data_IF_425683884871
#
_entry.id   IF_425683884871
#
_cell.length_a   1.000
_cell.length_b   1.000
_cell.length_c   1.000
_cell.angle_alpha   90.00
_cell.angle_beta   90.00
_cell.angle_gamma   90.00
#
_symmetry.space_group_name_H-M   'P 1'
#
loop_
_entity.id
_entity.type
_entity.pdbx_description
1 polymer ?
#
# COMPACT_ATOMS: atom_id res chain seq x y z
N UNK A 1 41.29 24.28 12.20
CA UNK A 1 40.61 24.25 11.41
C UNK A 1 40.11 22.69 11.58
N UNK A 2 38.66 22.67 11.26
CA UNK A 2 37.85 21.66 11.77
C UNK A 2 38.15 20.78 10.32
N UNK A 3 38.34 19.77 10.11
CA UNK A 3 37.90 18.95 8.92
C UNK A 3 36.76 18.14 9.14
N UNK A 4 35.82 18.71 8.00
CA UNK A 4 34.64 18.30 7.81
C UNK A 4 35.10 16.53 7.28
N UNK A 5 34.54 16.07 7.86
CA UNK A 5 34.09 14.95 7.02
C UNK A 5 32.84 14.62 6.14
N UNK A 6 33.47 14.61 4.64
CA UNK A 6 32.50 13.78 3.89
C UNK A 6 31.81 12.89 4.28
N UNK A 7 30.74 12.32 4.54
CA UNK A 7 30.03 11.35 4.52
C UNK A 7 29.87 10.97 3.28
N UNK A 8 30.73 9.58 2.58
CA UNK A 8 30.21 9.23 1.08
C UNK A 8 28.94 8.42 1.24
N UNK A 9 28.02 8.56 0.97
CA UNK A 9 26.87 7.99 0.89
C UNK A 9 26.76 6.75 0.09
N UNK A 10 27.07 5.38 0.59
CA UNK A 10 27.38 4.30 -0.14
C UNK A 10 25.94 4.11 -0.50
N UNK A 11 25.66 4.37 -1.94
CA UNK A 11 24.37 4.08 -3.17
C UNK A 11 24.38 2.33 -3.09
N UNK A 12 23.55 2.23 -2.67
CA UNK A 12 23.26 0.84 -2.69
C UNK A 12 22.87 0.47 -4.22
N UNK A 13 23.70 -0.31 -5.40
CA UNK A 13 23.29 -0.60 -6.42
C UNK A 13 22.38 -1.91 -6.79
N UNK A 14 21.15 -1.46 -7.06
CA UNK A 14 19.98 -2.47 -7.44
C UNK A 14 20.55 -3.05 -8.33
N UNK A 15 20.53 -4.15 -8.08
CA UNK A 15 20.85 -5.19 -9.71
C UNK A 15 19.44 -6.21 -9.83
N UNK A 16 18.97 -6.22 -11.02
CA UNK A 16 18.01 -7.55 -11.34
C UNK A 16 19.19 -8.61 -11.96
N UNK A 17 18.87 -10.17 -11.66
CA UNK A 17 19.31 -11.02 -12.06
C UNK A 17 18.47 -11.45 -13.60
N UNK A 18 18.87 -11.44 -14.72
CA UNK A 18 18.45 -11.83 -15.86
C UNK A 18 16.89 -12.33 -15.90
N UNK A 19 16.77 -13.31 -14.97
CA UNK A 19 15.36 -13.39 -15.08
C UNK A 19 14.04 -12.94 -14.23
N UNK A 20 14.83 -12.30 -13.36
CA UNK A 20 14.46 -11.31 -12.71
C UNK A 20 13.61 -10.01 -13.86
N UNK A 21 14.52 -9.62 -14.81
CA UNK A 21 14.34 -8.55 -15.58
C UNK A 21 13.11 -9.06 -16.27
N UNK A 22 12.91 -10.46 -16.90
CA UNK A 22 11.72 -10.98 -17.65
C UNK A 22 10.58 -11.09 -16.66
N UNK A 23 10.59 -10.57 -15.35
CA UNK A 23 9.55 -10.28 -14.97
C UNK A 23 8.93 -9.08 -14.71
N UNK A 24 10.06 -8.05 -15.43
CA UNK A 24 9.28 -6.71 -14.88
C UNK A 24 8.20 -6.64 -16.23
N UNK A 25 6.99 -5.67 -15.87
CA UNK A 25 6.03 -4.90 -17.31
C UNK A 25 6.77 -4.34 -18.28
N UNK A 26 6.18 -5.41 -19.20
CA UNK A 26 6.16 -5.00 -20.75
C UNK A 26 5.46 -3.70 -21.40
N UNK A 27 5.82 -2.65 -22.20
CA UNK A 27 5.28 -1.97 -22.69
C UNK A 27 4.08 -1.68 -22.33
N UNK A 28 3.58 -2.63 -23.05
CA UNK A 28 2.06 -3.08 -23.08
C UNK A 28 1.37 -3.03 -21.66
N UNK A 29 2.05 -3.70 -20.91
CA UNK A 29 1.59 -3.83 -19.27
C UNK A 29 1.47 -2.03 -18.88
N UNK A 30 2.64 -1.75 -19.19
CA UNK A 30 2.80 -0.25 -18.79
C UNK A 30 1.18 0.58 -19.12
N UNK A 31 1.10 0.84 -20.36
CA UNK A 31 -0.19 0.78 -21.12
C UNK A 31 -1.06 -0.02 -20.74
N UNK A 32 -1.42 -0.73 -20.31
CA UNK A 32 -2.20 -1.26 -19.51
C UNK A 32 -2.66 -0.52 -18.12
N UNK A 33 -1.91 -0.86 -17.36
CA UNK A 33 -2.02 -0.02 -15.89
C UNK A 33 -2.67 1.59 -16.14
N UNK A 34 -2.16 2.06 -17.26
CA UNK A 34 -2.30 3.62 -17.55
C UNK A 34 -3.41 3.58 -17.73
N UNK A 35 -3.90 2.86 -18.37
CA UNK A 35 -5.58 2.64 -18.94
C UNK A 35 -6.50 1.84 -17.99
N UNK A 36 -6.40 1.24 -16.57
CA UNK A 36 -6.88 0.29 -15.98
C UNK A 36 -7.05 1.01 -15.10
N UNK A 37 -5.92 1.74 -14.48
CA UNK A 37 -5.23 1.70 -13.20
C UNK A 37 -4.75 0.66 -12.30
N UNK A 38 -4.44 -0.43 -12.42
CA UNK A 38 -3.99 -2.07 -12.07
C UNK A 38 -3.68 -2.48 -12.54
N UNK A 39 -2.94 -3.82 -12.31
CA UNK A 39 -1.91 -4.32 -12.77
C UNK A 39 -1.37 -6.16 -12.05
N UNK A 40 -1.75 -6.95 -12.08
CA UNK A 40 -1.17 -8.35 -11.82
C UNK A 40 0.05 -8.67 -12.47
N UNK A 41 1.28 -8.84 -11.96
CA UNK A 41 2.03 -9.16 -11.78
C UNK A 41 1.92 -10.64 -12.77
N UNK A 42 3.62 -10.82 -12.94
CA UNK A 42 3.85 -12.04 -13.06
C UNK A 42 4.36 -12.74 -11.62
N UNK A 43 4.93 -13.96 -11.62
CA UNK A 43 5.40 -14.70 -10.03
C UNK A 43 6.40 -14.08 -10.06
N UNK A 44 6.65 -13.03 -8.88
CA UNK A 44 7.53 -11.95 -8.33
C UNK A 44 8.24 -12.90 -6.99
N UNK A 45 7.55 -13.65 -6.38
CA UNK A 45 8.05 -14.55 -4.93
C UNK A 45 7.63 -15.85 -4.85
N UNK A 46 9.20 -16.60 -4.80
CA UNK A 46 8.92 -17.87 -4.89
C UNK A 46 8.29 -18.18 -3.65
N UNK A 47 7.52 -19.88 -3.66
CA UNK A 47 6.66 -20.54 -3.22
C UNK A 47 7.48 -20.43 -1.21
N UNK A 48 8.86 -20.24 -1.66
CA UNK A 48 9.46 -20.47 0.03
C UNK A 48 9.57 -19.12 0.27
N UNK A 49 9.35 -18.03 -0.26
CA UNK A 49 9.25 -16.93 -0.05
C UNK A 49 7.87 -16.30 0.50
N UNK A 50 6.67 -16.80 -0.16
CA UNK A 50 5.14 -17.00 0.20
C UNK A 50 5.12 -17.51 1.60
N UNK A 51 6.09 -19.17 1.80
CA UNK A 51 5.41 -19.37 3.29
C UNK A 51 6.61 -18.75 4.12
N UNK A 52 7.89 -18.29 3.87
CA UNK A 52 8.21 -16.95 5.13
C UNK A 52 7.59 -16.12 5.26
N UNK A 53 6.28 -15.16 4.53
CA UNK A 53 5.50 -14.90 4.89
C UNK A 53 4.72 -15.10 5.91
N UNK A 54 3.92 -16.43 5.38
CA UNK A 54 3.20 -16.94 6.50
C UNK A 54 3.77 -16.95 8.03
N UNK A 55 5.19 -17.34 8.17
CA UNK A 55 5.80 -17.65 9.11
C UNK A 55 6.27 -16.56 10.37
N UNK A 56 6.68 -15.48 9.37
CA UNK A 56 7.45 -14.13 9.71
C UNK A 56 5.74 -13.55 10.26
N UNK A 57 4.72 -13.92 9.80
CA UNK A 57 3.47 -13.40 10.58
C UNK A 57 2.81 -13.45 11.47
N UNK A 58 3.29 -15.41 11.51
CA UNK A 58 2.81 -15.40 13.01
C UNK A 58 3.38 -15.49 13.97
N UNK A 59 4.98 -15.37 13.73
CA UNK A 59 5.54 -14.69 14.64
C UNK A 59 5.92 -13.45 15.13
N UNK A 60 5.06 -12.66 13.88
CA UNK A 60 4.49 -11.08 14.29
C UNK A 60 3.57 -11.28 15.37
N UNK A 61 1.86 -12.43 15.18
CA UNK A 61 1.18 -12.43 15.97
C UNK A 61 1.44 -12.77 17.35
N UNK A 62 2.60 -13.10 16.95
CA UNK A 62 3.12 -14.01 18.19
C UNK A 62 3.46 -12.90 19.71
N UNK A 63 4.06 -11.84 19.03
CA UNK A 63 4.64 -10.68 19.89
C UNK A 63 5.95 -10.48 19.27
N UNK A 64 6.89 -11.07 18.22
CA UNK A 64 8.00 -10.70 17.52
C UNK A 64 8.15 -9.83 17.22
N UNK A 65 9.21 -8.81 17.67
CA UNK A 65 9.35 -7.60 17.06
C UNK A 65 10.98 -7.03 17.08
N UNK A 66 11.44 -6.72 15.93
CA UNK A 66 12.83 -6.17 16.10
C UNK A 66 13.38 -5.14 16.01
N UNK A 67 11.95 -4.30 15.92
CA UNK A 67 11.78 -2.74 16.19
C UNK A 67 10.37 -2.33 16.81
N UNK A 68 10.39 -1.55 17.44
CA UNK A 68 9.00 -0.66 18.00
C UNK A 68 9.32 0.73 17.48
N UNK A 69 7.93 1.01 16.95
CA UNK A 69 8.02 2.78 16.65
C UNK A 69 8.09 3.52 17.68
N UNK A 70 9.09 4.49 17.74
CA UNK A 70 9.58 5.75 18.72
C UNK A 70 8.27 6.50 19.18
N UNK A 71 6.91 6.42 18.35
CA UNK A 71 5.90 6.72 18.76
C UNK A 71 4.80 6.12 18.12
N UNK A 72 3.48 6.46 19.12
CA UNK A 72 1.92 5.60 18.54
C UNK A 72 1.69 7.15 17.49
N UNK A 73 1.37 6.75 16.10
CA UNK A 73 0.82 7.45 15.60
C UNK A 73 -0.62 7.71 16.11
N UNK A 74 -1.72 8.79 16.05
CA UNK A 74 -2.45 8.74 16.19
C UNK A 74 -3.72 7.90 15.29
N UNK A 75 -3.47 7.91 14.45
CA UNK A 75 -4.56 6.77 13.33
C UNK A 75 -4.23 5.67 13.09
N UNK A 76 -3.11 4.75 13.62
CA UNK A 76 -1.97 3.84 13.57
C UNK A 76 -3.00 2.51 13.89
N UNK A 77 -2.63 1.54 12.48
CA UNK A 77 -3.76 0.25 12.56
C UNK A 77 -2.95 -0.50 13.57
N UNK A 78 -3.08 -1.08 14.63
CA UNK A 78 -2.40 -1.89 15.13
C UNK A 78 -3.41 -3.31 16.11
N UNK A 79 -3.35 -4.07 14.93
CA UNK A 79 -4.29 -5.45 16.62
C UNK A 79 -3.95 -6.07 16.93
N UNK A 80 -3.91 -6.40 18.48
CA UNK A 80 -3.55 -6.86 19.39
C UNK A 80 -4.82 -8.33 20.12
N UNK A 81 -4.27 -9.43 20.81
CA UNK A 81 -5.26 -10.39 21.34
C UNK A 81 -6.42 -10.17 21.93
N UNK A 82 -6.39 -8.83 22.84
CA UNK A 82 -7.68 -8.37 23.63
C UNK A 82 -8.86 -8.32 22.59
N UNK A 83 -8.56 -7.68 21.54
CA UNK A 83 -9.24 -7.31 20.34
C UNK A 83 -9.97 -8.43 19.77
N UNK A 84 -10.01 -9.88 19.82
CA UNK A 84 -10.45 -10.83 19.50
C UNK A 84 -10.58 -11.65 18.14
N UNK A 85 -11.04 -12.26 17.91
CA UNK A 85 -10.45 -12.77 16.19
C UNK A 85 -11.76 -12.51 15.01
N UNK A 86 -11.07 -10.94 14.87
CA UNK A 86 -11.59 -10.47 13.81
C UNK A 86 -10.81 -9.80 13.30
N UNK A 87 -11.35 -9.09 12.09
CA UNK A 87 -10.19 -8.51 10.74
C UNK A 87 -8.95 -7.80 11.35
N UNK A 88 -7.72 -8.06 10.79
CA UNK A 88 -6.50 -7.76 11.95
C UNK A 88 -5.77 -6.89 10.79
N UNK A 89 -5.23 -5.79 11.08
CA UNK A 89 -4.38 -4.70 10.60
C UNK A 89 -3.54 -3.95 11.45
N UNK A 90 -2.28 -4.14 10.96
CA UNK A 90 -1.05 -3.85 11.62
C UNK A 90 -0.07 -3.08 10.64
N UNK A 91 0.07 -2.05 11.17
CA UNK A 91 0.97 -0.85 9.86
C UNK A 91 2.57 -1.00 10.48
N UNK A 92 3.24 -0.62 9.30
CA UNK A 92 4.83 -0.43 9.34
C UNK A 92 5.44 -1.72 10.02
N UNK A 93 4.91 -2.94 9.53
CA UNK A 93 5.46 -4.09 9.49
C UNK A 93 6.64 -4.29 8.90
N UNK A 94 6.83 -3.56 7.70
CA UNK A 94 8.16 -4.08 6.90
C UNK A 94 9.46 -3.00 7.52
N UNK A 95 9.30 -2.32 8.90
CA UNK A 95 10.05 -1.31 9.99
C UNK A 95 10.12 -2.17 11.25
N UNK A 96 9.44 -3.14 11.80
CA UNK A 96 9.10 -3.69 12.98
C UNK A 96 9.65 -5.29 12.99
N UNK A 97 9.62 -5.97 11.57
CA UNK A 97 9.86 -7.05 11.40
C UNK A 97 10.87 -7.51 10.56
N UNK A 98 12.05 -7.80 10.81
CA UNK A 98 13.24 -8.12 9.52
C UNK A 98 12.40 -9.27 8.60
N UNK A 99 11.61 -10.41 9.10
CA UNK A 99 11.63 -11.73 8.15
C UNK A 99 10.25 -10.65 7.23
N UNK A 100 9.27 -10.13 7.91
CA UNK A 100 8.42 -9.21 6.74
C UNK A 100 9.35 -8.57 5.76
N UNK A 101 10.23 -7.94 6.43
CA UNK A 101 11.17 -6.31 5.77
C UNK A 101 11.70 -6.81 4.82
N UNK A 102 12.44 -8.53 4.86
CA UNK A 102 13.33 -8.72 3.78
C UNK A 102 13.20 -9.23 2.71
N UNK A 103 11.47 -9.43 2.48
CA UNK A 103 10.98 -10.07 1.69
C UNK A 103 10.27 -8.67 0.96
N UNK A 104 9.35 -8.04 1.80
CA UNK A 104 8.61 -6.55 1.33
C UNK A 104 9.76 -5.70 1.00
N UNK A 105 11.02 -5.39 1.24
CA UNK A 105 12.31 -4.55 0.48
C UNK A 105 13.22 -5.29 -0.87
N UNK A 106 12.09 -6.61 -1.15
CA UNK A 106 13.00 -7.04 -2.46
C UNK A 106 13.13 -5.65 -3.58
N UNK A 107 13.91 -5.72 -4.23
CA UNK A 107 14.15 -4.89 -5.43
C UNK A 107 13.52 -5.01 -6.47
N UNK A 108 13.22 -5.87 -6.93
CA UNK A 108 12.27 -6.39 -8.05
C UNK A 108 10.65 -5.89 -7.54
N UNK A 109 10.87 -5.82 -6.41
CA UNK A 109 8.84 -5.35 -6.64
C UNK A 109 9.02 -3.64 -6.46
N UNK A 110 10.14 -3.12 -6.09
CA UNK A 110 10.36 -1.99 -6.80
C UNK A 110 10.85 -1.12 -8.29
N UNK A 111 10.99 -2.48 -8.61
CA UNK A 111 11.79 -2.34 -10.39
C UNK A 111 10.08 -2.59 -11.13
N UNK A 112 9.47 -3.71 -10.68
CA UNK A 112 7.60 -3.44 -11.51
C UNK A 112 7.36 -1.98 -11.27
N UNK A 113 7.02 -1.95 -9.62
CA UNK A 113 6.52 -0.51 -9.24
C UNK A 113 7.14 0.64 -10.30
N UNK A 114 8.31 0.73 -10.38
CA UNK A 114 9.43 1.79 -11.28
C UNK A 114 8.74 1.69 -12.37
N UNK A 115 8.48 0.64 -13.24
CA UNK A 115 8.44 0.51 -14.52
C UNK A 115 6.68 0.99 -14.32
N UNK A 116 5.91 0.36 -13.59
CA UNK A 116 4.48 1.07 -13.55
C UNK A 116 4.33 2.62 -13.51
N UNK A 117 5.01 3.12 -12.46
CA UNK A 117 4.83 4.15 -12.37
C UNK A 117 5.93 5.41 -13.27
N UNK A 118 6.51 4.66 -14.18
CA UNK A 118 7.12 5.77 -14.98
C UNK A 118 8.06 6.72 -13.96
N UNK A 119 8.60 5.88 -13.24
CA UNK A 119 9.56 6.86 -12.58
C UNK A 119 11.60 6.39 -12.33
N UNK A 120 12.52 6.51 -11.49
CA UNK A 120 13.65 6.09 -11.82
C UNK A 120 13.72 5.66 -10.15
N UNK A 121 12.76 5.95 -9.51
CA UNK A 121 13.31 5.82 -7.91
C UNK A 121 12.13 5.39 -7.13
N UNK A 122 12.07 4.13 -6.19
CA UNK A 122 10.90 3.55 -5.60
C UNK A 122 11.26 3.47 -3.84
N UNK A 123 10.36 4.06 -3.20
CA UNK A 123 10.53 3.63 -2.15
C UNK A 123 9.42 3.11 -1.37
N UNK A 124 9.61 2.33 -0.28
CA UNK A 124 8.56 2.21 0.70
C UNK A 124 8.14 3.46 0.91
N UNK A 125 6.47 3.57 1.13
CA UNK A 125 5.76 4.70 2.04
C UNK A 125 5.41 3.67 3.22
N UNK A 126 4.59 2.86 3.19
CA UNK A 126 4.09 2.51 4.53
C UNK A 126 3.66 0.20 3.88
N UNK A 127 3.34 -0.48 4.95
CA UNK A 127 3.12 -1.55 5.14
C UNK A 127 2.10 -2.04 6.24
N UNK A 128 0.78 -2.39 5.60
CA UNK A 128 0.08 -2.93 6.71
C UNK A 128 -0.13 -4.54 6.41
N UNK A 129 0.22 -5.50 7.32
CA UNK A 129 -0.55 -6.78 7.47
C UNK A 129 -1.64 -6.77 7.69
N UNK A 130 -2.38 -7.79 7.02
CA UNK A 130 -3.78 -8.11 6.89
C UNK A 130 -4.23 -9.18 6.91
N UNK A 131 -4.94 -9.45 8.06
CA UNK A 131 -5.52 -10.87 8.28
C UNK A 131 -7.05 -10.86 8.22
N UNK A 132 -7.64 -11.65 7.63
CA UNK A 132 -9.61 -11.92 6.98
C UNK A 132 -9.33 -13.54 7.65
N UNK A 133 -9.84 -13.34 9.24
CA UNK A 133 -10.63 -14.62 9.36
C UNK A 133 -11.54 -15.54 8.68
N UNK A 134 -11.66 -16.83 8.01
CA UNK A 134 -12.98 -17.31 7.69
C UNK A 134 -14.00 -17.26 8.66
N UNK A 135 -14.27 -15.98 8.91
CA UNK A 135 -15.94 -16.29 9.65
C UNK A 135 -16.76 -15.70 9.04
N UNK A 136 -17.46 -16.37 8.53
CA UNK A 136 -18.88 -16.15 7.65
C UNK A 136 -20.01 -15.02 8.43
N UNK A 137 -20.10 -13.89 7.40
CA UNK A 137 -21.01 -12.67 8.16
C UNK A 137 -20.17 -11.97 9.47
N UNK A 138 -18.77 -11.98 9.25
CA UNK A 138 -17.72 -10.96 10.61
C UNK A 138 -17.67 -9.67 10.09
N UNK A 139 -18.51 -8.79 10.54
CA UNK A 139 -18.95 -7.22 9.61
C UNK A 139 -17.27 -6.59 9.42
N UNK A 140 -16.51 -6.90 9.97
CA UNK A 140 -14.69 -6.57 9.96
C UNK A 140 -14.01 -6.65 8.68
N UNK A 141 -14.77 -7.93 7.99
CA UNK A 141 -14.25 -8.89 7.04
C UNK A 141 -14.54 -8.02 5.45
N UNK A 142 -15.46 -6.83 5.13
CA UNK A 142 -15.16 -6.11 4.32
C UNK A 142 -14.84 -4.83 4.56
N UNK A 143 -14.12 -4.19 3.10
CA UNK A 143 -13.11 -3.20 3.14
C UNK A 143 -14.28 -2.35 1.97
N UNK A 144 -14.40 -1.09 2.46
CA UNK A 144 -15.60 -0.80 1.23
C UNK A 144 -14.64 -0.06 0.40
N UNK A 145 -15.41 1.08 -0.46
CA UNK A 145 -15.52 1.55 -1.85
C UNK A 145 -14.06 2.28 -0.77
N UNK A 146 -12.78 2.95 -1.34
CA UNK A 146 -12.12 4.12 -1.53
C UNK A 146 -11.00 3.91 -2.43
N UNK A 147 -9.93 4.99 -2.26
CA UNK A 147 -8.73 4.88 -2.84
C UNK A 147 -7.56 5.61 -2.46
N UNK A 148 -6.62 5.19 -2.02
CA UNK A 148 -5.32 5.25 -1.57
C UNK A 148 -5.09 7.03 -1.28
N UNK A 149 -5.15 7.69 -2.10
CA UNK A 149 -4.78 9.08 -2.12
C UNK A 149 -5.46 9.72 -1.33
N UNK A 150 -6.64 9.86 -0.81
CA UNK A 150 -7.56 10.07 0.44
C UNK A 150 -6.73 10.42 1.58
N UNK A 151 -6.18 8.82 1.76
CA UNK A 151 -5.45 8.50 3.29
C UNK A 151 -4.48 9.78 3.27
N UNK A 152 -3.35 9.82 1.86
CA UNK A 152 -2.71 10.40 1.20
C UNK A 152 -2.52 11.88 1.40
N UNK A 153 -3.19 12.65 1.53
CA UNK A 153 -3.41 13.97 1.13
C UNK A 153 -2.59 14.85 1.53
N UNK A 154 -1.08 14.25 2.25
CA UNK A 154 -0.37 15.33 2.80
C UNK A 154 1.09 14.99 2.04
N UNK A 155 0.79 13.76 1.22
CA UNK A 155 1.42 13.24 -0.20
C UNK A 155 1.66 13.91 -1.40
N UNK A 156 2.73 14.73 -1.87
CA UNK A 156 2.80 15.70 -3.42
C UNK A 156 2.45 15.11 -4.24
N UNK A 157 2.75 13.61 -4.64
CA UNK A 157 2.69 12.55 -5.21
C UNK A 157 1.09 12.15 -6.02
N UNK A 158 0.74 12.21 -7.50
CA UNK A 158 -0.27 11.02 -7.41
C UNK A 158 0.01 10.45 -8.60
N UNK A 159 1.36 9.87 -8.25
CA UNK A 159 2.30 8.30 -9.06
C UNK A 159 2.40 7.68 -7.89
N UNK A 160 1.61 7.49 -7.14
CA UNK A 160 2.02 6.62 -5.43
C UNK A 160 1.59 5.07 -6.19
N UNK A 161 1.74 4.20 -5.44
CA UNK A 161 0.60 3.06 -5.88
C UNK A 161 1.21 1.77 -4.64
N UNK A 162 0.31 1.17 -5.13
CA UNK A 162 0.20 0.05 -4.03
C UNK A 162 0.45 -1.43 -4.65
N UNK A 163 1.47 -2.08 -3.72
CA UNK A 163 1.25 -3.58 -4.19
C UNK A 163 0.46 -4.57 -3.12
N UNK A 164 -0.49 -5.53 -3.23
CA UNK A 164 -1.37 -6.40 -2.74
C UNK A 164 -0.77 -7.87 -2.68
N UNK A 165 -0.05 -7.97 -1.52
CA UNK A 165 0.65 -8.98 -1.63
C UNK A 165 -0.17 -10.27 -0.77
N UNK A 166 -0.90 -11.21 -1.66
CA UNK A 166 -1.44 -12.26 -0.92
C UNK A 166 0.26 -13.43 -0.48
N UNK A 167 -0.36 -13.74 0.84
CA UNK A 167 0.56 -15.35 0.87
C UNK A 167 0.37 -16.58 0.34
N UNK A 168 -0.96 -16.23 -0.48
CA UNK A 168 -1.37 -17.68 -0.82
C UNK A 168 -2.53 -17.42 -1.78
N UNK A 169 -2.68 -18.63 -2.48
CA UNK A 169 -3.85 -18.39 -4.09
C UNK A 169 -4.90 -17.75 -3.49
N UNK A 170 -5.33 -16.01 -3.78
CA UNK A 170 -6.45 -15.76 -3.22
C UNK A 170 -7.58 -15.42 -4.22
N UNK A 171 -8.51 -16.89 -4.33
CA UNK A 171 -9.41 -16.41 -5.42
C UNK A 171 -11.09 -15.59 -4.74
N UNK A 172 -12.09 -15.25 -5.73
CA UNK A 172 -12.96 -14.07 -5.02
C UNK A 172 -13.56 -14.36 -3.75
N UNK A 173 -13.82 -16.07 -3.97
CA UNK A 173 -14.54 -16.67 -2.27
C UNK A 173 -13.41 -16.11 -1.07
N UNK A 174 -12.12 -15.84 -0.75
CA UNK A 174 -11.89 -15.67 -0.36
C UNK A 174 -11.51 -14.13 0.33
N UNK A 175 -12.57 -13.25 -0.57
CA UNK A 175 -12.24 -11.60 -0.54
C UNK A 175 -11.48 -10.76 -0.98
N UNK A 176 -11.07 -11.65 -1.88
CA UNK A 176 -10.09 -10.71 -2.59
C UNK A 176 -9.76 -9.31 -2.75
N UNK A 177 -9.00 -8.75 -3.55
CA UNK A 177 -9.11 -7.05 -3.57
C UNK A 177 -9.87 -6.97 -5.15
N UNK A 178 -10.89 -5.79 -4.90
CA UNK A 178 -11.61 -5.78 -6.58
C UNK A 178 -11.27 -4.26 -6.92
N UNK A 179 -11.02 -3.67 -7.73
CA UNK A 179 -11.08 -2.45 -8.60
C UNK A 179 -11.89 -2.35 -9.15
N UNK A 180 -12.45 -0.82 -9.03
CA UNK A 180 -13.09 -0.39 -10.13
C UNK A 180 -12.08 0.30 -11.50
N UNK A 181 -12.55 -0.33 -12.48
CA UNK A 181 -12.04 -0.42 -13.99
C UNK A 181 -11.69 1.09 -14.45
N UNK A 182 -10.19 1.70 -14.50
CA UNK A 182 -10.22 3.04 -15.04
C UNK A 182 -10.35 3.95 -14.09
N UNK A 183 -10.97 3.96 -12.78
CA UNK A 183 -10.88 5.03 -11.85
C UNK A 183 -10.15 5.88 -11.43
N UNK A 184 -9.04 5.57 -11.44
CA UNK A 184 -7.90 6.83 -11.09
C UNK A 184 -7.84 7.66 -11.90
N UNK A 185 -8.44 7.65 -13.40
CA UNK A 185 -8.36 8.52 -14.00
C UNK A 185 -9.65 9.94 -13.59
N UNK A 186 -10.85 9.23 -12.84
CA UNK A 186 -11.74 10.08 -12.52
C UNK A 186 -11.48 10.84 -11.40
N UNK A 187 -12.28 12.22 -12.01
CA UNK A 187 -12.24 13.36 -11.04
C UNK A 187 -13.16 12.98 -10.10
N UNK A 188 -13.75 14.16 -9.01
CA UNK A 188 -14.09 13.71 -7.59
C UNK A 188 -15.20 14.92 -7.85
N UNK A 189 -16.44 14.83 -7.15
CA UNK A 189 -17.88 15.58 -6.95
C UNK A 189 -17.41 16.41 -5.94
N UNK A 190 -17.25 17.60 -5.52
CA UNK A 190 -16.76 18.14 -4.49
C UNK A 190 -15.67 18.09 -3.73
N UNK A 191 -15.29 18.88 -3.14
CA UNK A 191 -13.39 18.94 -2.12
C UNK A 191 -14.65 18.55 -0.94
N UNK A 192 -15.00 17.63 -0.51
CA UNK A 192 -15.25 16.86 0.68
C UNK A 192 -14.35 16.49 1.25
N UNK A 193 -13.69 17.06 2.02
CA UNK A 193 -12.23 16.52 2.61
C UNK A 193 -12.70 15.12 3.77
N UNK A 194 -14.01 15.43 4.35
CA UNK A 194 -13.87 13.88 5.07
C UNK A 194 -14.05 12.69 4.54
N UNK A 195 -13.45 12.85 3.44
CA UNK A 195 -12.58 11.90 2.51
C UNK A 195 -11.62 11.39 2.85
N UNK A 196 -10.99 12.27 3.63
CA UNK A 196 -9.35 12.39 4.71
C UNK A 196 -9.89 10.94 5.93
N UNK A 197 -11.15 11.24 6.58
CA UNK A 197 -11.05 9.86 7.34
C UNK A 197 -11.19 8.90 6.97
N UNK A 198 -10.41 7.99 7.62
CA UNK A 198 -10.77 6.40 7.40
C UNK A 198 -11.74 5.39 7.61
N UNK A 199 -12.08 5.21 6.25
CA UNK A 199 -13.20 4.01 5.52
C UNK A 199 -13.81 3.84 6.54
N UNK A 200 -13.21 3.25 7.94
CA UNK A 200 -13.61 2.31 9.08
C UNK A 200 -15.40 3.61 9.93
N UNK A 201 -14.42 4.32 9.59
CA UNK A 201 -15.61 5.76 10.24
C UNK A 201 -16.60 6.06 9.75
N UNK A 202 -16.57 5.60 8.28
CA UNK A 202 -18.02 6.04 6.86
C UNK A 202 -19.13 5.22 7.54
N UNK A 203 -20.04 5.26 7.11
CA UNK A 203 -21.16 4.05 6.45
C UNK A 203 -21.13 3.68 4.89
N UNK A 204 -20.81 2.55 5.30
CA UNK A 204 -20.65 1.78 3.93
C UNK A 204 -21.56 2.09 2.47
N UNK A 205 -23.14 2.71 3.16
CA UNK A 205 -23.92 3.05 2.12
C UNK A 205 -23.57 4.75 1.47
N UNK A 206 -22.62 5.05 2.11
CA UNK A 206 -22.30 6.81 1.81
C UNK A 206 -21.19 6.37 0.38
N UNK A 207 -20.25 5.47 1.10
CA UNK A 207 -19.46 4.99 0.25
C UNK A 207 -19.55 4.31 -1.30
N UNK A 208 -20.35 3.65 -0.86
CA UNK A 208 -21.09 3.29 -2.19
C UNK A 208 -21.74 4.27 -3.26
N UNK A 209 -22.48 4.88 -2.38
CA UNK A 209 -23.08 6.51 -3.34
C UNK A 209 -21.75 7.47 -3.48
N UNK A 210 -21.06 7.67 -3.15
CA UNK A 210 -20.01 8.59 -3.46
C UNK A 210 -19.18 7.78 -4.67
N UNK A 211 -19.45 6.48 -4.66
CA UNK A 211 -18.42 5.83 -6.00
C UNK A 211 -19.11 5.98 -7.20
N UNK A 212 -20.66 5.63 -7.05
CA UNK A 212 -21.71 5.83 -8.32
C UNK A 212 -21.65 7.38 -8.34
N UNK A 213 -21.96 8.29 -7.79
CA UNK A 213 -21.99 9.98 -8.07
C UNK A 213 -20.44 10.20 -9.03
N UNK A 214 -19.44 10.20 -8.33
CA UNK A 214 -18.03 9.92 -8.94
C UNK A 214 -18.26 9.30 -10.42
N UNK A 215 -18.75 8.27 -10.70
CA UNK A 215 -18.61 7.79 -11.97
C UNK A 215 -19.27 8.10 -12.79
N UNK A 216 -20.97 8.58 -12.30
CA UNK A 216 -21.93 9.35 -13.21
C UNK A 216 -21.24 11.15 -13.51
N UNK A 217 -20.43 11.34 -12.42
CA UNK A 217 -19.92 12.90 -12.99
C UNK A 217 -18.29 12.62 -14.12
N UNK A 218 -18.47 11.41 -14.18
CA UNK A 218 -17.15 11.64 -15.67
C UNK A 218 -17.18 10.53 -16.39
N UNK A 219 -19.17 10.42 -16.78
CA UNK A 219 -19.59 9.26 -17.80
C UNK A 219 -19.14 8.38 -17.69
N UNK A 220 -18.85 8.04 -16.87
CA UNK A 220 -18.35 6.40 -16.63
C UNK A 220 -19.19 5.35 -15.94
N UNK A 221 -18.97 3.94 -16.32
CA UNK A 221 -19.81 2.91 -15.40
C UNK A 221 -18.96 2.62 -14.23
N UNK A 222 -19.41 1.75 -13.85
CA UNK A 222 -19.08 1.04 -12.68
C UNK A 222 -18.56 -0.31 -12.54
N UNK A 223 -17.20 -0.60 -13.41
CA UNK A 223 -16.88 -2.13 -14.10
C UNK A 223 -15.47 -2.38 -12.67
N UNK A 224 -16.37 -3.39 -11.93
CA UNK A 224 -15.70 -3.83 -10.94
C UNK A 224 -15.14 -5.63 -11.10
N UNK A 225 -13.96 -5.50 -10.61
CA UNK A 225 -12.86 -6.47 -11.06
C UNK A 225 -11.83 -7.01 -10.21
N UNK A 226 -12.46 -7.91 -9.53
CA UNK A 226 -11.96 -8.93 -8.91
C UNK A 226 -10.93 -9.51 -9.15
N UNK A 227 -9.57 -9.32 -8.38
CA UNK A 227 -8.77 -9.90 -9.03
C UNK A 227 -8.17 -11.00 -8.03
N UNK A 228 -8.51 -12.01 -9.09
CA UNK A 228 -7.86 -13.33 -9.04
C UNK A 228 -6.48 -13.59 -8.85
N UNK A 229 -5.60 -13.59 -7.43
CA UNK A 229 -3.82 -13.30 -8.05
C UNK A 229 -3.49 -14.67 -6.94
N UNK A 230 -2.46 -15.24 -8.41
CA UNK A 230 -2.22 -16.94 -7.27
C UNK A 230 -0.73 -16.36 -6.49
N UNK A 231 -0.38 -17.34 -6.15
CA UNK A 231 0.16 -17.14 -4.96
C UNK A 231 1.84 -17.22 -5.53
N UNK A 232 2.73 -16.18 -4.91
CA UNK A 232 3.40 -15.17 -5.44
C UNK A 232 3.60 -13.91 -6.65
N UNK A 233 2.10 -14.37 -6.83
CA UNK A 233 2.05 -13.07 -7.68
C UNK A 233 1.21 -11.38 -6.55
N UNK A 234 1.10 -10.17 -7.26
CA UNK A 234 0.66 -9.69 -6.68
C UNK A 234 -0.15 -8.45 -7.16
N UNK A 235 -0.76 -7.40 -7.03
CA UNK A 235 -1.50 -7.06 -8.00
C UNK A 235 -1.07 -5.30 -7.71
N UNK A 236 -1.12 -4.65 -8.35
CA UNK A 236 -0.68 -3.33 -8.19
C UNK A 236 -1.65 -2.55 -8.29
N UNK A 237 -2.58 -1.54 -8.18
CA UNK A 237 -2.53 -0.29 -7.86
C UNK A 237 -2.88 0.59 -7.64
N UNK A 238 -2.94 2.19 -8.56
CA UNK A 238 -2.98 3.51 -8.35
C UNK A 238 -3.27 3.93 -7.39
N UNK A 239 -2.76 5.26 -6.74
CA UNK A 239 -3.28 5.73 -5.69
C UNK A 239 -4.80 6.20 -5.89
N UNK A 240 -5.10 6.19 -6.71
CA UNK A 240 -6.11 7.25 -7.40
C UNK A 240 -7.30 5.78 -7.64
N UNK A 241 -7.14 4.59 -7.63
CA UNK A 241 -7.84 3.64 -8.20
C UNK A 241 -8.75 2.89 -6.94
N UNK A 242 -9.77 3.39 -6.85
CA UNK A 242 -11.34 2.82 -6.51
C UNK A 242 -11.09 1.55 -5.95
N UNK A 243 -10.63 0.74 -4.85
CA UNK A 243 -10.90 -0.42 -4.96
C UNK A 243 -11.10 -0.66 -3.42
N UNK A 244 -11.67 -2.02 -2.92
CA UNK A 244 -12.33 -2.49 -2.09
C UNK A 244 -12.00 -4.09 -1.74
N UNK A 245 -12.50 -4.63 -0.83
CA UNK A 245 -12.79 -5.87 -0.79
C UNK A 245 -13.97 -6.61 -0.16
N UNK A 246 -14.34 -7.68 -0.32
CA UNK A 246 -15.97 -8.58 0.15
C UNK A 246 -15.11 -9.23 1.00
N UNK A 247 -16.33 -10.22 1.87
CA UNK A 247 -16.36 -11.02 2.78
C UNK A 247 -15.37 -12.39 2.58
N UNK A 248 -14.59 -12.29 3.70
CA UNK A 248 -13.64 -14.15 3.32
C UNK A 248 -14.79 -14.96 3.61
N UNK A 249 -15.23 -15.71 2.46
CA UNK A 249 -16.30 -16.73 2.37
C UNK A 249 -16.03 -18.10 2.10
N UNK A 250 -14.77 -18.20 2.30
CA UNK A 250 -13.82 -19.82 2.15
C UNK A 250 -13.21 -19.97 3.82
N UNK A 251 -12.85 -21.32 3.35
CA UNK A 251 -12.36 -22.22 4.86
C UNK A 251 -11.42 -21.53 5.35
N UNK A 252 -10.39 -20.73 4.81
CA UNK A 252 -8.93 -20.40 5.21
C UNK A 252 -8.83 -19.02 5.98
N UNK A 253 -7.82 -18.64 6.22
CA UNK A 253 -7.56 -17.40 6.41
C UNK A 253 -7.46 -16.40 5.31
N UNK A 254 -7.43 -15.53 5.26
CA UNK A 254 -6.49 -14.66 3.87
C UNK A 254 -5.84 -13.66 4.67
N UNK A 255 -4.35 -14.05 4.22
CA UNK A 255 -3.42 -13.42 4.89
C UNK A 255 -2.94 -12.22 3.68
N UNK A 256 -2.51 -11.27 3.88
CA UNK A 256 -2.08 -10.29 2.78
C UNK A 256 -0.67 -9.00 3.38
N UNK A 257 -0.17 -8.54 2.67
CA UNK A 257 0.42 -7.22 2.97
C UNK A 257 -0.20 -6.38 1.95
N UNK A 258 -0.52 -5.27 2.24
CA UNK A 258 -0.88 -3.65 1.56
C UNK A 258 0.47 -2.75 1.78
N UNK A 259 1.61 -2.99 0.51
CA UNK A 259 2.62 -2.51 0.81
C UNK A 259 2.26 -1.47 -0.18
N UNK A 260 2.56 0.29 0.25
CA UNK A 260 2.06 1.19 -0.62
C UNK A 260 3.21 1.91 -0.89
N UNK A 261 4.19 1.83 -2.22
CA UNK A 261 4.83 3.07 -2.84
C UNK A 261 4.78 4.29 -2.88
N UNK A 262 5.96 5.27 -2.78
CA UNK A 262 5.95 6.01 -2.99
C UNK A 262 7.33 6.50 -4.75
N UNK A 263 7.00 7.28 -5.31
CA UNK A 263 8.01 7.81 -5.93
C UNK A 263 9.34 8.57 -5.93
N UNK A 264 10.32 8.75 -6.10
CA UNK A 264 11.30 9.62 -5.33
C UNK A 264 11.13 11.54 -5.26
N UNK A 265 10.03 11.39 -5.81
CA UNK A 265 9.51 13.20 -5.84
C UNK A 265 8.65 13.21 -4.87
N UNK A 266 8.08 12.25 -4.12
CA UNK A 266 7.38 12.36 -3.10
C UNK A 266 7.88 12.93 -2.25
N UNK A 267 6.85 14.51 -1.73
CA UNK A 267 7.06 15.25 -0.51
C UNK A 267 5.74 15.23 0.06
N UNK A 268 6.17 15.90 1.52
CA UNK A 268 5.40 16.23 2.36
C UNK A 268 4.52 17.67 1.92
N UNK A 269 3.50 17.81 1.58
CA UNK A 269 2.79 19.22 1.52
C UNK A 269 1.91 19.42 2.65
N UNK A 270 1.33 20.77 2.34
CA UNK A 270 -0.08 20.80 3.73
C UNK A 270 -1.11 20.57 2.63
N UNK A 271 -1.84 20.00 3.49
CA UNK A 271 -3.03 19.78 2.78
C UNK A 271 -4.59 20.54 3.69
N UNK A 272 -4.57 21.84 3.48
CA UNK A 272 -5.90 22.36 4.41
C UNK A 272 -7.39 21.51 4.38
N UNK A 273 -7.90 21.56 5.59
CA UNK A 273 -9.39 20.73 5.51
C UNK A 273 -10.18 22.03 5.86
N UNK A 274 -11.78 21.61 5.21
CA UNK A 274 -12.47 22.73 5.44
C UNK A 274 -13.09 23.27 7.23
N UNK A 275 -12.18 22.24 8.19
CA UNK A 275 -12.22 22.41 9.42
C UNK A 275 -11.07 23.60 9.91
N UNK A 276 -10.16 24.29 9.17
CA UNK A 276 -9.31 24.99 9.30
C UNK A 276 -8.17 24.13 9.91
N UNK A 277 -8.12 22.97 10.04
CA UNK A 277 -6.96 22.00 10.23
C UNK A 277 -6.12 21.32 9.48
N UNK A 278 -5.18 20.42 9.14
CA UNK A 278 -4.41 19.92 8.38
C UNK A 278 -4.42 18.39 8.30
N UNK A 279 -4.84 17.71 7.07
CA UNK A 279 -4.59 16.22 6.67
C UNK A 279 -3.38 16.28 7.42
N UNK A 280 -3.19 15.11 8.53
CA UNK A 280 -2.04 14.52 8.81
C UNK A 280 -2.42 12.85 8.30
N UNK A 281 -0.83 12.35 8.14
CA UNK A 281 -0.65 10.58 8.19
C UNK A 281 0.04 10.70 9.15
N UNK A 282 0.47 8.98 9.13
CA UNK A 282 1.03 8.25 10.66
C UNK A 282 2.59 8.71 10.22
N UNK A 283 2.80 8.76 8.61
CA UNK A 283 4.17 9.43 8.77
C UNK A 283 4.98 10.83 9.55
N UNK A 284 4.12 11.39 9.38
CA UNK A 284 4.08 12.89 10.04
C UNK A 284 4.43 13.03 11.41
N UNK A 285 4.60 12.25 11.96
CA UNK A 285 5.22 11.92 13.64
C UNK A 285 5.76 11.27 13.91
N UNK A 286 6.64 10.26 12.62
CA UNK A 286 7.34 9.44 12.85
C UNK A 286 9.04 9.47 12.12
N UNK A 287 8.74 10.21 11.10
CA UNK A 287 9.91 10.51 10.05
C UNK A 287 10.58 11.86 10.45
N UNK A 288 11.74 11.54 10.86
CA UNK A 288 12.87 12.57 10.53
C UNK A 288 12.47 14.04 9.92
N UNK A 289 12.92 14.95 10.54
CA UNK A 289 12.42 16.56 9.76
C UNK A 289 13.80 17.34 9.09
N UNK A 290 12.93 17.89 7.94
CA UNK A 290 13.57 18.47 6.72
C UNK A 290 13.94 19.47 7.18
N UNK A 291 15.20 20.16 6.84
CA UNK A 291 16.31 21.71 7.29
C UNK A 291 15.04 22.87 7.71
N UNK A 292 13.95 22.66 6.63
CA UNK A 292 12.93 23.94 7.38
C UNK A 292 11.92 23.32 8.00
N UNK A 293 11.95 22.32 8.86
CA UNK A 293 11.24 21.69 9.92
C UNK A 293 9.78 20.76 9.25
N UNK A 294 9.66 20.14 8.26
CA UNK A 294 8.40 19.39 7.45
C UNK A 294 8.89 18.34 7.74
N UNK A 295 7.90 17.47 7.88
CA UNK A 295 8.28 15.34 7.70
C UNK A 295 9.04 15.50 6.63
N UNK A 296 9.88 14.44 6.89
CA UNK A 296 10.84 13.95 5.74
C UNK A 296 10.17 12.69 4.85
N UNK A 297 9.40 12.63 3.78
CA UNK A 297 9.24 11.81 3.23
C UNK A 297 10.07 10.69 2.51
N UNK A 298 10.95 10.97 2.96
CA UNK A 298 12.32 10.70 2.04
C UNK A 298 12.93 9.78 3.56
N UNK A 299 13.19 10.00 4.34
CA UNK A 299 13.60 8.99 5.61
C UNK A 299 14.06 7.86 5.46
N UNK A 300 15.16 7.26 5.24
CA UNK A 300 15.14 5.96 4.46
C UNK A 300 15.33 4.98 5.71
N UNK A 301 14.77 5.60 7.01
CA UNK A 301 14.67 4.53 8.21
C UNK A 301 12.91 4.09 8.24
N UNK A 302 12.13 4.82 7.87
CA UNK A 302 10.77 4.32 7.71
C UNK A 302 10.04 4.66 6.10
N UNK A 303 11.18 4.91 5.33
CA UNK A 303 10.43 4.96 3.90
C UNK A 303 12.25 4.26 2.55
N UNK A 304 12.61 3.10 3.13
CA UNK A 304 13.42 2.65 2.58
C UNK A 304 13.25 2.64 1.49
N UNK A 305 14.52 2.92 0.24
CA UNK A 305 14.59 2.79 -1.41
C UNK A 305 14.53 1.23 -1.05
N UNK A 306 13.35 0.98 -2.23
CA UNK A 306 13.28 -0.40 -3.24
C UNK A 306 14.34 -0.80 -4.77
N UNK A 307 13.85 0.71 -5.53
CA UNK A 307 14.94 0.72 -6.11
C UNK A 307 15.39 2.16 -6.83
N UNK A 308 16.16 2.30 -7.70
CA UNK A 308 16.96 3.63 -7.95
C UNK A 308 17.68 3.25 -8.96
N UNK A 309 17.24 3.80 -9.96
CA UNK A 309 17.74 3.66 -11.65
C UNK A 309 19.20 4.46 -11.55
N UNK A 310 20.45 4.37 -11.22
CA UNK A 310 21.58 5.05 -11.21
C UNK A 310 22.89 4.16 -11.52
#
# INVERSE_FOLDING_TARGET
>A
MIERSESIKKYRTFKLSAEEIELLPTDEDVAFYNQHGWYLSKKLLTDEETEELVNASERYYAGERDRTLPTAPPKLAYWDPSKGDVQRHNDYVHYEHDGLAKILRKPLIGAVAARLAQTDEIRIFQSTLIYKPPIHGEPSNIVPWHFDKHYWSSSSSDRMLTAFIPFHDCPPEMGTITMVDGSHRWQEIGSDDTVVRHFAERDRSQLDQMLVENAAYNDAEVVKIPITIPRGHMNFHHCRTYHGSGANLSDGPRRAISLHLQDGDNQYRKFPLSDGTLASYNHDVLVRRTPDGRPDYADPDFCPTLWADR
#
